data_IF_700963468803
#
_entry.id   IF_700963468803
#
_cell.length_a   1.000
_cell.length_b   1.000
_cell.length_c   1.000
_cell.angle_alpha   90.00
_cell.angle_beta   90.00
_cell.angle_gamma   90.00
#
_symmetry.space_group_name_H-M   'P 1'
#
loop_
_entity.id
_entity.type
_entity.pdbx_description
1 polymer ?
#
# COMPACT_ATOMS: atom_id res chain seq x y z
N UNK A 1 1.79 17.88 4.42
CA UNK A 1 2.20 16.95 5.74
C UNK A 1 2.98 15.64 5.74
N UNK A 2 2.73 14.83 4.54
CA UNK A 2 2.85 13.77 4.20
C UNK A 2 4.59 13.19 4.26
N UNK A 3 5.19 14.05 3.90
CA UNK A 3 7.02 14.39 4.13
C UNK A 3 7.47 14.25 5.49
N UNK A 4 6.65 15.10 6.47
CA UNK A 4 7.09 14.78 7.88
C UNK A 4 7.18 13.26 8.53
N UNK A 5 5.71 12.86 7.77
CA UNK A 5 6.12 11.20 8.53
C UNK A 5 7.56 10.58 8.04
N UNK A 6 7.81 10.51 6.65
CA UNK A 6 9.07 9.84 6.08
C UNK A 6 10.17 10.28 6.88
N UNK A 7 10.00 11.53 7.34
CA UNK A 7 11.48 12.06 8.18
C UNK A 7 11.46 11.43 9.83
N UNK A 8 10.22 11.26 10.08
CA UNK A 8 10.02 10.90 11.15
C UNK A 8 10.61 9.86 11.72
N UNK A 9 9.83 8.80 10.56
CA UNK A 9 10.26 7.20 10.39
C UNK A 9 11.90 6.89 10.22
N UNK A 10 12.50 7.81 9.27
CA UNK A 10 13.97 7.78 8.72
C UNK A 10 14.94 7.61 10.13
N UNK A 11 14.38 8.66 11.05
CA UNK A 11 15.04 9.27 12.29
C UNK A 11 15.28 7.51 13.41
N UNK A 12 14.76 6.69 13.58
CA UNK A 12 14.73 5.70 13.82
C UNK A 12 14.63 5.52 15.27
N UNK A 13 14.15 6.51 15.70
CA UNK A 13 13.95 6.75 17.20
C UNK A 13 12.48 6.19 17.66
N UNK A 14 12.34 5.49 18.96
CA UNK A 14 10.64 5.37 19.37
C UNK A 14 9.78 6.22 19.63
N UNK A 15 9.85 7.66 19.81
CA UNK A 15 9.67 8.70 19.62
C UNK A 15 9.21 9.03 18.70
N UNK A 16 10.38 9.11 17.93
CA UNK A 16 9.99 9.58 16.09
C UNK A 16 9.30 8.13 15.31
N UNK A 17 9.39 7.06 15.86
CA UNK A 17 8.23 6.30 15.16
C UNK A 17 7.31 6.66 15.44
N UNK A 18 6.52 6.70 16.82
CA UNK A 18 5.46 7.26 16.99
C UNK A 18 4.83 8.36 16.68
N UNK A 19 5.68 9.42 16.52
CA UNK A 19 5.16 10.58 15.77
C UNK A 19 4.67 10.45 14.26
N UNK A 20 5.88 9.92 13.49
CA UNK A 20 5.76 9.41 12.40
C UNK A 20 4.73 8.50 11.77
N UNK A 21 3.93 7.73 12.73
CA UNK A 21 2.70 7.22 12.95
C UNK A 21 1.61 8.23 12.91
N UNK A 22 1.72 9.25 13.82
CA UNK A 22 0.39 9.94 14.08
C UNK A 22 0.27 10.72 13.02
N UNK A 23 1.71 11.40 12.50
CA UNK A 23 1.55 12.30 11.24
C UNK A 23 0.90 11.48 10.06
N UNK A 24 1.32 10.21 9.87
CA UNK A 24 0.35 9.60 8.82
C UNK A 24 -1.16 9.43 8.63
N UNK A 25 -1.04 8.90 9.72
CA UNK A 25 -2.91 8.91 10.55
C UNK A 25 -3.27 10.30 10.15
N UNK A 26 -3.48 11.32 10.57
CA UNK A 26 -3.73 12.74 10.84
C UNK A 26 -3.55 13.04 8.86
N UNK A 27 -1.86 13.12 8.44
CA UNK A 27 -2.52 13.29 7.02
C UNK A 27 -3.52 12.48 6.06
N UNK A 28 -3.66 11.22 7.01
CA UNK A 28 -4.82 10.35 6.08
C UNK A 28 -5.85 10.83 5.95
N UNK A 29 -6.26 10.98 7.40
CA UNK A 29 -7.90 11.60 7.62
C UNK A 29 -7.65 13.08 6.88
N UNK A 30 -6.70 13.80 6.90
CA UNK A 30 -6.87 15.34 6.36
C UNK A 30 -7.48 15.39 5.01
N UNK A 31 -7.02 14.32 4.27
CA UNK A 31 -7.21 14.15 2.81
C UNK A 31 -8.27 13.80 2.77
N UNK A 32 -9.01 12.97 3.26
CA UNK A 32 -10.05 12.37 3.28
C UNK A 32 -11.45 13.94 3.58
N UNK A 33 -11.10 14.46 4.00
CA UNK A 33 -11.58 15.66 4.17
C UNK A 33 -11.59 16.75 3.66
N UNK A 34 -10.75 17.02 2.36
CA UNK A 34 -10.41 17.77 1.50
C UNK A 34 -11.39 16.95 0.53
N UNK A 35 -11.31 15.79 0.08
CA UNK A 35 -12.31 14.84 -0.90
C UNK A 35 -13.91 15.23 -0.78
N UNK A 36 -14.08 14.99 0.54
CA UNK A 36 -15.55 15.43 0.78
C UNK A 36 -15.93 16.41 0.76
N UNK A 37 -15.23 17.32 0.91
CA UNK A 37 -15.54 18.66 0.66
C UNK A 37 -15.81 19.11 -0.80
N UNK A 38 -14.58 18.13 -1.81
CA UNK A 38 -14.88 18.29 -2.91
C UNK A 38 -16.08 17.79 -3.44
N UNK A 39 -16.86 16.90 -3.13
CA UNK A 39 -18.04 16.07 -3.47
C UNK A 39 -18.82 16.77 -3.06
N UNK A 40 -18.91 17.45 -2.28
CA UNK A 40 -20.61 18.33 -1.59
C UNK A 40 -20.03 19.80 -2.37
N UNK A 41 -19.09 20.18 -2.86
CA UNK A 41 -19.17 21.29 -3.81
C UNK A 41 -19.58 21.03 -5.78
N UNK A 42 -19.49 19.48 -5.64
CA UNK A 42 -19.34 19.02 -6.83
C UNK A 42 -18.27 20.02 -7.81
N UNK A 43 -16.78 19.79 -7.25
CA UNK A 43 -15.61 20.61 -7.74
C UNK A 43 -14.84 19.49 -8.07
N UNK A 44 -15.19 18.20 -7.88
CA UNK A 44 -14.64 16.80 -8.60
C UNK A 44 -14.57 17.31 -10.29
N UNK A 45 -12.71 16.51 -10.02
CA UNK A 45 -12.25 16.94 -11.65
C UNK A 45 -11.57 15.54 -12.25
N UNK A 46 -11.39 14.74 -13.21
CA UNK A 46 -11.18 13.61 -13.48
C UNK A 46 -9.30 13.80 -13.38
N UNK A 47 -8.77 15.16 -13.59
CA UNK A 47 -7.62 15.36 -13.59
C UNK A 47 -7.02 15.23 -12.09
N UNK A 48 -7.75 16.11 -11.13
CA UNK A 48 -7.48 16.24 -10.06
C UNK A 48 -7.67 14.77 -9.14
N UNK A 49 -8.40 14.14 -9.23
CA UNK A 49 -8.58 12.62 -8.67
C UNK A 49 -7.15 11.70 -9.03
N UNK A 50 -7.10 11.48 -10.44
CA UNK A 50 -5.76 11.24 -11.03
C UNK A 50 -4.37 11.64 -10.32
N UNK A 51 -4.19 13.26 -10.10
CA UNK A 51 -3.09 13.68 -9.37
C UNK A 51 -3.07 13.19 -7.92
N UNK A 52 -4.05 13.15 -7.42
CA UNK A 52 -4.51 13.09 -6.07
C UNK A 52 -4.03 11.32 -6.06
N UNK A 53 -4.12 10.64 -6.28
CA UNK A 53 -4.01 8.66 -6.48
C UNK A 53 -2.28 8.89 -6.85
N UNK A 54 -1.93 9.37 -7.62
CA UNK A 54 -0.20 9.69 -7.88
C UNK A 54 0.36 10.42 -6.86
N UNK A 55 0.25 11.12 -6.04
CA UNK A 55 0.41 11.83 -5.21
C UNK A 55 0.65 10.54 -3.67
N UNK A 56 -0.90 9.93 -3.59
CA UNK A 56 -0.58 9.13 -2.95
C UNK A 56 0.03 7.88 -2.35
N UNK A 57 0.69 7.78 -4.02
CA UNK A 57 1.41 5.97 -4.12
C UNK A 57 2.35 6.44 -3.98
N UNK A 58 3.08 7.42 -4.61
CA UNK A 58 4.39 8.54 -4.18
C UNK A 58 5.03 8.94 -2.39
N UNK A 59 4.03 9.13 -1.97
CA UNK A 59 3.89 9.02 -0.45
C UNK A 59 3.63 7.53 0.13
N UNK A 60 3.10 7.25 0.34
CA UNK A 60 3.21 5.53 0.58
C UNK A 60 4.35 5.13 -0.13
N UNK A 61 5.17 5.12 -0.98
CA UNK A 61 6.33 4.42 -1.07
C UNK A 61 7.62 5.13 -0.41
N UNK A 62 7.28 6.05 -0.44
CA UNK A 62 7.85 6.93 0.60
C UNK A 62 8.31 6.72 1.78
N UNK A 63 7.28 6.34 2.38
CA UNK A 63 6.63 6.26 3.95
C UNK A 63 7.46 4.58 4.22
N UNK A 64 6.76 3.73 3.24
CA UNK A 64 7.95 2.32 3.09
C UNK A 64 9.62 2.43 3.38
N UNK A 65 10.10 3.34 2.47
CA UNK A 65 11.21 3.88 2.24
C UNK A 65 12.10 3.88 3.81
N UNK A 66 11.32 5.33 4.22
CA UNK A 66 11.43 6.11 5.80
C UNK A 66 11.54 4.81 6.84
N UNK A 67 10.47 4.07 6.50
CA UNK A 67 10.29 2.77 7.77
C UNK A 67 11.48 1.91 7.59
N UNK A 68 12.26 1.39 6.01
CA UNK A 68 12.75 0.71 5.95
C UNK A 68 14.11 1.19 6.36
N UNK A 69 14.36 2.69 6.15
CA UNK A 69 15.99 3.67 6.77
C UNK A 69 15.95 3.53 7.88
N UNK A 70 14.61 3.65 8.98
CA UNK A 70 14.57 3.67 10.88
C UNK A 70 14.88 1.98 10.93
N UNK A 71 14.45 1.21 10.47
CA UNK A 71 14.64 -0.46 11.06
C UNK A 71 16.52 -0.54 10.53
N UNK A 72 16.59 0.47 9.58
CA UNK A 72 18.27 -0.40 9.16
C UNK A 72 18.87 0.25 10.36
N UNK A 73 18.93 1.40 10.43
CA UNK A 73 19.38 1.85 11.95
C UNK A 73 19.62 1.18 13.24
N UNK A 74 18.15 0.60 13.58
CA UNK A 74 17.76 0.18 15.28
C UNK A 74 18.31 -1.47 14.70
N UNK A 75 17.77 -1.93 13.69
CA UNK A 75 18.32 -3.23 14.01
C UNK A 75 19.01 -4.07 12.67
N UNK A 76 19.42 -3.27 11.82
CA UNK A 76 20.96 -3.47 10.95
C UNK A 76 20.53 -3.35 10.08
N UNK A 77 21.30 -3.31 8.77
CA UNK A 77 21.01 -3.32 7.44
C UNK A 77 20.27 -4.43 6.87
N UNK A 78 20.91 -5.71 7.20
CA UNK A 78 20.20 -7.07 6.94
C UNK A 78 19.23 -7.29 7.09
N UNK A 79 18.51 -7.07 8.20
CA UNK A 79 17.19 -7.09 8.91
C UNK A 79 16.03 -6.12 8.07
N UNK A 80 16.60 -4.92 7.47
CA UNK A 80 15.69 -3.75 6.35
C UNK A 80 15.58 -4.39 5.38
N UNK A 81 16.82 -5.04 4.75
CA UNK A 81 17.01 -4.61 3.12
C UNK A 81 16.36 -6.46 2.44
N UNK A 82 16.45 -7.21 3.18
CA UNK A 82 15.98 -8.43 2.91
C UNK A 82 14.28 -8.26 2.79
N UNK A 83 13.67 -7.83 3.70
CA UNK A 83 11.80 -7.70 3.66
C UNK A 83 11.55 -6.68 2.74
N UNK A 84 12.22 -5.28 2.85
CA UNK A 84 11.99 -4.26 2.39
C UNK A 84 11.97 -4.92 0.31
N UNK A 85 13.42 -5.71 0.07
CA UNK A 85 13.49 -5.95 -0.83
C UNK A 85 12.16 -6.97 -1.56
N UNK A 86 11.88 -8.11 -0.96
CA UNK A 86 10.80 -8.83 -0.48
C UNK A 86 9.27 -7.62 -1.20
N UNK A 87 8.76 -6.90 0.17
CA UNK A 87 8.02 -5.84 -0.49
C UNK A 87 7.86 -5.21 -1.62
N UNK A 88 9.58 -5.23 -2.02
CA UNK A 88 9.26 -4.28 -3.66
C UNK A 88 8.72 -5.07 -4.59
N UNK A 89 9.49 -6.84 -4.62
CA UNK A 89 9.49 -7.66 -5.70
C UNK A 89 7.24 -7.80 -5.55
N UNK A 90 7.06 -8.45 -4.05
CA UNK A 90 5.79 -8.32 -4.20
C UNK A 90 4.90 -7.24 -5.25
N UNK A 91 5.54 -5.77 -4.46
CA UNK A 91 4.20 -4.61 -4.98
C UNK A 91 4.51 -4.53 -6.53
N UNK A 92 5.92 -5.17 -6.93
CA UNK A 92 6.15 -4.76 -8.17
C UNK A 92 4.84 -5.83 -9.32
N UNK A 93 5.35 -7.08 -8.46
CA UNK A 93 4.27 -8.20 -9.13
C UNK A 93 2.32 -7.91 -8.75
N UNK A 94 2.31 -7.37 -7.88
CA UNK A 94 0.88 -6.60 -8.03
C UNK A 94 0.08 -5.92 -8.58
N UNK A 95 1.16 -4.80 -8.80
CA UNK A 95 0.98 -4.35 -9.96
C UNK A 95 0.88 -4.31 -11.24
N UNK A 96 1.91 -5.05 -11.68
CA UNK A 96 2.08 -5.69 -13.57
C UNK A 96 0.53 -6.77 -13.19
N UNK A 97 -0.17 -7.39 -12.13
CA UNK A 97 -0.95 -8.10 -11.99
C UNK A 97 -2.59 -7.34 -12.41
N UNK A 98 -2.29 -6.28 -11.57
CA UNK A 98 -3.88 -5.49 -11.56
C UNK A 98 -3.51 -4.46 -12.50
N UNK A 99 -2.34 -4.00 -12.71
CA UNK A 99 -2.38 -2.75 -14.31
C UNK A 99 -2.17 -3.37 -15.83
N UNK A 100 -1.55 -4.17 -16.15
CA UNK A 100 -1.58 -4.88 -17.48
C UNK A 100 -2.55 -5.70 -17.90
N UNK A 101 -3.72 -6.72 -17.33
CA UNK A 101 -4.97 -6.22 -18.04
C UNK A 101 -5.64 -4.89 -18.66
N UNK A 102 -5.36 -4.53 -20.29
CA UNK A 102 -6.66 -3.99 -20.93
C UNK A 102 -8.30 -3.51 -20.44
N UNK A 103 -8.18 -3.29 -18.81
CA UNK A 103 -9.47 -2.94 -18.37
C UNK A 103 -9.43 -1.43 -17.62
N UNK A 104 -10.36 -0.99 -17.94
CA UNK A 104 -11.02 0.29 -16.75
C UNK A 104 -11.59 -0.01 -15.44
N UNK A 105 -10.40 -0.03 -14.27
CA UNK A 105 -10.32 0.41 -13.12
C UNK A 105 -9.32 -1.03 -12.45
N UNK A 106 -9.32 -0.67 -11.47
CA UNK A 106 -8.42 -1.18 -10.27
C UNK A 106 -9.03 -2.85 -10.07
N UNK A 107 -8.18 -3.78 -10.93
CA UNK A 107 -8.78 -5.16 -10.51
C UNK A 107 -9.97 -5.58 -11.42
N UNK A 108 -9.95 -5.09 -12.68
CA UNK A 108 -11.08 -5.15 -13.37
C UNK A 108 -11.24 -7.04 -13.72
N UNK A 109 -9.97 -7.45 -13.95
CA UNK A 109 -10.18 -8.96 -14.01
C UNK A 109 -10.26 -9.52 -13.35
N UNK A 110 -10.40 -9.41 -11.74
CA UNK A 110 -11.08 -9.95 -10.67
C UNK A 110 -12.67 -10.08 -10.80
N UNK A 111 -13.21 -8.80 -11.33
CA UNK A 111 -14.82 -8.54 -10.73
C UNK A 111 -15.72 -9.41 -11.33
N UNK A 112 -16.18 -9.84 -9.65
CA UNK A 112 -17.12 -10.91 -9.18
C UNK A 112 -16.87 -12.21 -8.71
N UNK A 113 -15.49 -12.12 -8.44
CA UNK A 113 -14.67 -12.97 -7.32
C UNK A 113 -14.55 -12.82 -5.65
N UNK A 114 -14.24 -13.41 -4.95
CA UNK A 114 -13.93 -12.91 -3.95
C UNK A 114 -12.99 -12.53 -3.65
N UNK A 115 -11.94 -12.42 -4.26
CA UNK A 115 -10.57 -11.67 -4.84
C UNK A 115 -10.66 -10.42 -4.88
N UNK A 116 -11.37 -9.63 -5.42
CA UNK A 116 -11.59 -8.58 -6.15
C UNK A 116 -12.48 -7.94 -4.74
N UNK A 117 -13.12 -8.03 -4.07
CA UNK A 117 -13.14 -7.73 -2.55
C UNK A 117 -11.89 -7.84 -1.39
N UNK A 118 -10.96 -8.32 -1.58
CA UNK A 118 -9.83 -8.66 -1.15
C UNK A 118 -8.58 -7.25 -1.51
N UNK A 119 -8.78 -7.38 -2.84
CA UNK A 119 -7.99 -6.30 -3.27
C UNK A 119 -8.59 -5.14 -2.96
N UNK A 120 -9.90 -4.75 -3.26
CA UNK A 120 -10.21 -3.65 -2.33
C UNK A 120 -10.23 -3.30 -1.37
N UNK A 121 -10.32 -4.25 -0.19
CA UNK A 121 -10.16 -4.22 1.08
C UNK A 121 -8.36 -3.30 1.41
N UNK A 122 -7.39 -4.46 0.89
CA UNK A 122 -6.21 -3.85 0.94
C UNK A 122 -5.75 -2.72 0.13
N UNK A 123 -6.03 -2.58 -0.78
CA UNK A 123 -6.02 -1.11 -1.30
C UNK A 123 -6.73 -0.08 -0.48
N UNK A 124 -7.63 -0.57 0.66
CA UNK A 124 -8.47 0.44 1.40
C UNK A 124 -6.82 1.16 1.75
N UNK A 125 -7.08 2.65 2.57
CA UNK A 125 -5.54 3.65 3.05
C UNK A 125 -6.55 3.05 4.51
N UNK A 126 -6.93 2.08 4.97
CA UNK A 126 -6.79 1.39 6.41
C UNK A 126 -5.45 1.12 7.02
N UNK A 127 -4.65 0.81 5.90
CA UNK A 127 -3.49 0.22 6.38
C UNK A 127 -2.45 1.05 7.43
N UNK A 128 -2.83 2.18 7.23
CA UNK A 128 -1.92 3.47 8.17
C UNK A 128 -2.12 3.54 9.13
N UNK A 129 -3.44 2.39 10.16
CA UNK A 129 -3.64 2.55 11.13
C UNK A 129 -2.52 1.07 11.64
N UNK A 130 -2.51 -0.09 11.14
CA UNK A 130 -1.61 -0.71 11.13
C UNK A 130 -0.49 -0.22 11.06
N UNK A 131 0.39 0.76 10.35
CA UNK A 131 1.10 1.33 10.32
C UNK A 131 1.95 1.45 12.63
N UNK A 132 0.86 2.38 12.53
CA UNK A 132 1.20 3.20 13.82
C UNK A 132 0.69 2.50 14.76
N UNK A 133 0.25 1.65 14.84
CA UNK A 133 -0.05 0.28 15.86
C UNK A 133 1.16 -0.74 16.20
N UNK A 134 2.21 -0.72 14.90
CA UNK A 134 3.70 -1.14 15.23
C UNK A 134 4.49 0.15 14.95
N UNK A 135 4.26 0.94 15.44
CA UNK A 135 4.97 2.25 15.60
C UNK A 135 4.77 1.68 17.39
N UNK A 136 3.66 2.08 17.81
CA UNK A 136 3.69 2.14 19.43
C UNK A 136 4.41 1.17 19.75
N UNK A 137 4.32 -0.11 19.27
CA UNK A 137 4.94 -1.29 20.10
C UNK A 137 6.43 -1.24 19.35
N UNK A 138 7.10 -0.44 18.73
CA UNK A 138 8.76 0.12 18.44
C UNK A 138 8.72 -1.47 17.74
N UNK A 139 7.76 -2.02 16.89
CA UNK A 139 8.29 -3.42 15.95
C UNK A 139 8.27 -2.98 14.93
N UNK A 140 8.52 -1.70 14.25
CA UNK A 140 8.30 -1.25 12.78
C UNK A 140 9.12 -2.60 11.77
N UNK A 141 10.16 -3.46 12.79
CA UNK A 141 10.73 -4.49 11.76
C UNK A 141 9.77 -5.69 11.65
N UNK A 142 9.07 -5.92 12.16
CA UNK A 142 7.87 -6.96 12.03
C UNK A 142 6.89 -6.61 11.10
N UNK A 143 6.45 -5.31 10.89
CA UNK A 143 5.87 -4.48 10.28
C UNK A 143 6.44 -4.87 9.11
N UNK A 144 7.67 -4.88 8.73
CA UNK A 144 8.35 -4.50 7.13
C UNK A 144 8.14 -6.03 7.10
N UNK A 145 8.75 -7.24 7.62
CA UNK A 145 8.70 -8.37 7.19
C UNK A 145 7.59 -8.78 6.62
N UNK A 146 5.81 -8.23 8.23
CA UNK A 146 4.36 -9.17 7.51
C UNK A 146 4.41 -8.24 5.95
N UNK A 147 4.66 -6.88 5.70
CA UNK A 147 4.26 -6.36 4.54
C UNK A 147 5.24 -6.78 3.51
N UNK A 148 6.43 -7.24 3.69
CA UNK A 148 7.61 -8.20 3.02
C UNK A 148 7.04 -9.39 2.28
N UNK A 149 6.28 -9.89 3.00
CA UNK A 149 6.08 -11.68 3.24
C UNK A 149 4.70 -11.79 2.66
N UNK A 150 3.65 -10.60 3.09
CA UNK A 150 2.42 -10.61 2.83
C UNK A 150 1.97 -10.12 1.19
N UNK A 151 3.04 -9.39 0.87
CA UNK A 151 2.93 -8.68 -0.80
C UNK A 151 3.00 -9.96 -2.03
N UNK A 152 3.95 -10.63 -1.49
CA UNK A 152 4.10 -11.70 -2.34
C UNK A 152 3.39 -13.27 -1.74
N UNK A 153 3.08 -13.60 -0.97
CA UNK A 153 1.96 -13.88 -0.61
C UNK A 153 0.77 -13.92 -1.81
N UNK A 154 -0.03 -12.33 -1.45
CA UNK A 154 -1.14 -11.40 -2.16
C UNK A 154 -0.46 -11.73 -3.79
N UNK A 155 0.17 -11.42 -4.15
CA UNK A 155 1.31 -11.42 -5.33
C UNK A 155 0.35 -12.64 -6.07
N UNK A 156 0.83 -14.21 -5.95
CA UNK A 156 0.69 -15.71 -5.27
C UNK A 156 -0.46 -16.07 -5.82
N UNK A 157 -1.57 -15.05 -4.69
CA UNK A 157 -2.85 -15.28 -4.82
C UNK A 157 -3.41 -14.70 -6.40
N UNK A 158 -3.18 -13.87 -6.39
CA UNK A 158 -3.84 -13.19 -7.40
C UNK A 158 -3.13 -13.80 -8.63
N UNK A 159 -2.17 -14.19 -8.93
CA UNK A 159 -1.66 -15.07 -10.24
C UNK A 159 -2.43 -16.72 -10.27
N UNK A 160 -2.48 -17.33 -9.14
CA UNK A 160 -3.73 -18.68 -9.31
C UNK A 160 -5.02 -17.83 -9.47
N UNK A 161 -5.28 -16.95 -8.65
CA UNK A 161 -6.82 -16.35 -9.19
C UNK A 161 -6.85 -15.81 -10.96
N UNK A 162 -5.88 -15.57 -11.60
CA UNK A 162 -5.95 -14.93 -12.24
C UNK A 162 -5.73 -16.46 -13.89
N UNK A 163 -4.94 -17.59 -13.19
CA UNK A 163 -4.39 -18.56 -13.96
C UNK A 163 -5.82 -19.31 -13.76
N UNK A 164 -6.57 -19.14 -12.70
CA UNK A 164 -7.81 -20.08 -13.00
C UNK A 164 -8.77 -19.54 -14.14
N UNK A 165 -9.14 -18.06 -14.16
CA UNK A 165 -9.78 -17.40 -14.65
C UNK A 165 -9.77 -17.72 -16.06
N UNK A 166 -8.17 -17.58 -16.77
CA UNK A 166 -8.11 -18.08 -17.87
C UNK A 166 -8.17 -19.24 -18.15
N UNK A 167 -8.06 -20.15 -17.29
CA UNK A 167 -8.10 -21.58 -17.39
C UNK A 167 -9.55 -21.83 -17.93
N UNK A 168 -10.99 -21.18 -17.22
CA UNK A 168 -11.69 -21.66 -16.88
C UNK A 168 -12.69 -21.03 -18.34
N UNK A 169 -11.89 -19.57 -18.79
CA UNK A 169 -12.76 -19.15 -20.13
C UNK A 169 -12.24 -20.36 -21.34
N UNK A 170 -11.05 -20.82 -21.12
CA UNK A 170 -10.62 -21.70 -22.41
C UNK A 170 -11.34 -22.83 -22.52
N UNK A 171 -11.76 -23.34 -21.52
CA UNK A 171 -13.21 -24.85 -21.16
C UNK A 171 -14.57 -24.30 -21.78
N UNK A 172 -14.86 -23.34 -21.84
CA UNK A 172 -16.15 -22.77 -22.40
C UNK A 172 -15.76 -22.15 -23.69
N UNK A 173 -15.27 -22.09 -25.01
CA UNK A 173 -15.16 -22.10 -26.18
C UNK A 173 -17.03 -21.88 -26.11
N UNK A 174 -17.20 -21.06 -26.74
CA UNK A 174 -18.55 -20.11 -27.20
C UNK A 174 -19.00 -21.35 -28.08
#
# INVERSE_FOLDING_TARGET
MAFWQVWFFAQGDYISGILGGLVLVFSGIWDCCDGDVARLKFMESDYGEYLDTMCDNIINILTFIGIAIGVARQSGLIASLIPFALLLAGGILIFILIYFPKGYGKGYSFKGTRMYDVILLLASRNFIYVILLFAIFDRLDYFLWLAGFGSNVFAMALFLTKWKISFTAKIKPN
#
